data_IF_082818592243
#
_entry.id   IF_082818592243
#
_cell.length_a   1.000
_cell.length_b   1.000
_cell.length_c   1.000
_cell.angle_alpha   90.00
_cell.angle_beta   90.00
_cell.angle_gamma   90.00
#
_symmetry.space_group_name_H-M   'P 1'
#
loop_
_entity.id
_entity.type
_entity.pdbx_description
1 polymer ?
#
# COMPACT_ATOMS: atom_id res chain seq x y z
N UNK A 1 -19.49 9.78 2.47
CA UNK A 1 -19.26 9.35 1.70
C UNK A 1 -18.32 9.08 0.69
N UNK A 2 -17.61 7.51 0.91
CA UNK A 2 -16.88 7.42 -0.41
C UNK A 2 -17.12 5.81 -1.00
N UNK A 3 -17.99 5.33 -2.30
CA UNK A 3 -17.98 4.33 -2.65
C UNK A 3 -17.65 5.06 -4.18
N UNK A 4 -15.84 5.42 -4.62
CA UNK A 4 -15.90 4.83 -5.68
C UNK A 4 -15.47 3.87 -5.50
N UNK A 5 -15.26 2.71 -6.79
CA UNK A 5 -14.88 1.52 -6.61
C UNK A 5 -14.21 0.84 -5.77
N UNK A 6 -14.19 -0.06 -4.51
CA UNK A 6 -13.00 -0.73 -3.30
C UNK A 6 -12.25 -1.32 -3.77
N UNK A 7 -12.40 -1.16 -5.20
CA UNK A 7 -11.10 -1.81 -5.81
C UNK A 7 -10.19 -1.82 -7.06
N UNK A 8 -9.69 -0.12 -6.61
CA UNK A 8 -9.25 0.18 -7.74
C UNK A 8 -7.29 -0.44 -7.91
N UNK A 9 -7.05 -1.19 -6.59
CA UNK A 9 -5.82 -1.31 -6.57
C UNK A 9 -5.69 -3.17 -7.05
N UNK A 10 -6.73 -3.89 -7.71
CA UNK A 10 -7.24 -4.87 -7.93
C UNK A 10 -6.40 -5.75 -8.99
N UNK A 11 -5.41 -5.21 -9.73
CA UNK A 11 -4.36 -5.45 -10.24
C UNK A 11 -2.84 -5.22 -10.42
N UNK A 12 -2.88 -4.65 -8.70
CA UNK A 12 -0.98 -4.54 -8.50
C UNK A 12 -1.45 -5.21 -7.48
N UNK A 13 0.15 -5.70 -7.52
CA UNK A 13 1.16 -7.03 -6.74
C UNK A 13 2.11 -5.73 -6.09
N UNK A 14 1.88 -5.40 -4.57
CA UNK A 14 3.22 -4.77 -4.55
C UNK A 14 4.26 -5.29 -3.22
N UNK A 15 5.76 -4.89 -3.56
CA UNK A 15 6.16 -5.21 -2.40
C UNK A 15 6.87 -4.57 -2.17
N UNK A 16 7.90 -4.74 -0.70
CA UNK A 16 8.07 -3.17 0.17
C UNK A 16 9.56 -3.47 0.95
N UNK A 17 10.33 -2.97 0.88
CA UNK A 17 11.89 -3.11 1.06
C UNK A 17 12.29 -1.81 2.23
N UNK A 18 13.13 -2.08 2.92
CA UNK A 18 13.70 -1.21 4.21
C UNK A 18 13.11 -0.69 5.02
N UNK A 19 11.57 -0.89 4.79
CA UNK A 19 10.63 -0.43 5.80
C UNK A 19 10.61 -0.91 7.70
N UNK A 20 9.99 -0.38 8.34
CA UNK A 20 9.93 -1.09 9.56
C UNK A 20 8.66 -2.22 9.74
N UNK A 21 8.72 -3.11 9.98
CA UNK A 21 7.37 -3.96 10.36
C UNK A 21 6.18 -3.56 10.35
N UNK A 22 6.02 -2.60 11.39
CA UNK A 22 4.68 -1.93 11.81
C UNK A 22 4.12 -0.74 9.89
N UNK A 23 5.09 -0.41 9.93
CA UNK A 23 4.71 0.59 8.46
C UNK A 23 4.11 -0.72 7.47
N UNK A 24 5.28 -2.15 6.93
CA UNK A 24 4.84 -2.82 6.72
C UNK A 24 3.47 -3.68 6.32
N UNK A 25 3.24 -4.04 7.41
CA UNK A 25 1.89 -3.97 8.30
C UNK A 25 0.64 -3.05 8.02
N UNK A 26 1.10 -1.76 8.00
CA UNK A 26 -0.10 -0.77 7.43
C UNK A 26 -0.50 -0.76 6.40
N UNK A 27 0.93 -0.82 5.61
CA UNK A 27 0.89 -0.45 4.45
C UNK A 27 0.23 -1.90 3.56
N UNK A 28 0.13 -2.98 4.20
CA UNK A 28 -0.31 -4.59 3.46
C UNK A 28 -1.92 -4.30 3.76
N UNK A 29 -2.44 -3.43 5.32
CA UNK A 29 -3.62 -4.03 5.29
C UNK A 29 -4.34 -2.74 4.37
N UNK A 30 -3.98 -1.51 4.28
CA UNK A 30 -4.80 -0.41 3.24
C UNK A 30 -4.54 -1.00 1.84
N UNK A 31 -3.66 -1.46 1.69
CA UNK A 31 -3.51 -2.18 -0.08
C UNK A 31 -4.57 -3.52 -0.17
N UNK A 32 -4.61 -4.18 0.71
CA UNK A 32 -5.70 -5.43 0.48
C UNK A 32 -7.00 -4.62 0.50
N UNK A 33 -7.05 -3.99 1.18
CA UNK A 33 -8.91 -2.77 1.69
C UNK A 33 -9.27 -2.47 0.24
N UNK A 34 -7.83 -1.68 -0.39
CA UNK A 34 -8.65 -1.31 -1.89
C UNK A 34 -8.48 -2.67 -2.84
N UNK A 35 -8.04 -3.99 -2.50
CA UNK A 35 -8.06 -4.87 -3.50
C UNK A 35 -6.53 -5.53 -4.03
N UNK A 36 -5.65 -4.86 -3.85
CA UNK A 36 -4.11 -5.04 -4.37
C UNK A 36 -3.77 -6.06 -3.42
N UNK A 37 -2.96 -6.78 -3.94
CA UNK A 37 -1.99 -7.91 -3.15
C UNK A 37 -0.55 -7.30 -2.28
N UNK A 38 -0.21 -7.62 -1.38
CA UNK A 38 1.08 -7.21 -0.92
C UNK A 38 2.02 -8.42 -0.47
N UNK A 39 3.05 -8.43 -1.60
CA UNK A 39 4.07 -9.47 -1.21
C UNK A 39 5.14 -9.87 0.20
N UNK A 40 5.38 -10.30 0.67
CA UNK A 40 6.43 -10.39 1.54
C UNK A 40 7.98 -10.64 0.75
N UNK A 41 7.99 -11.42 -0.10
CA UNK A 41 8.70 -11.86 -1.21
C UNK A 41 8.76 -10.71 -2.22
N UNK A 42 9.98 -11.22 -2.99
CA UNK A 42 9.89 -10.02 -3.97
C UNK A 42 10.34 -11.26 -5.55
N UNK A 43 9.07 -10.97 -6.30
CA UNK A 43 9.05 -12.15 -7.30
C UNK A 43 9.12 -11.34 -8.51
N UNK A 44 10.26 -11.80 -9.79
CA UNK A 44 10.14 -11.24 -10.87
C UNK A 44 8.94 -10.63 -11.91
N UNK A 45 8.28 -11.77 -12.01
CA UNK A 45 6.83 -11.66 -12.80
C UNK A 45 5.59 -11.64 -12.49
N UNK A 46 5.78 -11.43 -10.83
CA UNK A 46 4.37 -11.21 -10.25
C UNK A 46 3.94 -9.49 -9.45
N UNK A 47 5.54 -8.85 -8.96
CA UNK A 47 5.62 -7.67 -8.60
C UNK A 47 5.29 -6.80 -9.50
N UNK A 48 4.85 -5.88 -9.26
CA UNK A 48 4.53 -5.28 -10.42
C UNK A 48 5.30 -3.20 -9.77
N UNK A 49 4.74 -3.53 -8.18
CA UNK A 49 5.94 -2.27 -8.23
C UNK A 49 6.76 -2.49 -7.06
N UNK A 50 7.98 -2.03 -6.91
CA UNK A 50 8.72 -2.30 -5.37
C UNK A 50 8.68 -0.87 -4.77
N UNK A 51 8.30 -1.02 -3.71
CA UNK A 51 8.32 0.51 -2.75
C UNK A 51 9.72 0.02 -1.64
N UNK A 52 10.41 1.06 -2.01
CA UNK A 52 11.55 1.23 -0.93
C UNK A 52 11.85 2.88 -0.44
N UNK A 53 12.52 3.19 0.54
CA UNK A 53 13.08 4.36 1.64
C UNK A 53 14.63 4.37 0.90
N UNK A 54 15.58 3.37 0.15
CA UNK A 54 16.50 3.21 0.21
C UNK A 54 16.95 2.54 -1.01
N UNK A 55 18.47 2.31 -1.61
CA UNK A 55 18.39 1.27 -2.36
C UNK A 55 19.35 0.16 -2.67
N UNK A 56 19.63 0.34 -0.59
CA UNK A 56 20.75 -0.63 -0.63
C UNK A 56 20.32 -2.05 0.28
N UNK A 57 19.10 -2.41 -0.51
CA UNK A 57 18.60 -3.62 -0.52
C UNK A 57 19.43 -4.54 -1.45
N UNK A 58 18.97 -6.06 -1.31
CA UNK A 58 18.68 -7.41 -2.09
C UNK A 58 17.61 -6.93 -2.98
N UNK A 59 16.37 -6.58 -3.04
CA UNK A 59 15.37 -6.29 -3.32
C UNK A 59 15.39 -5.42 -4.44
N UNK A 60 16.23 -4.23 -3.89
CA UNK A 60 16.36 -3.01 -5.11
C UNK A 60 17.65 -3.47 -6.26
N UNK A 61 18.41 -4.30 -5.90
CA UNK A 61 19.39 -4.64 -6.33
C UNK A 61 19.31 -5.35 -7.24
N UNK A 62 18.23 -6.39 -7.05
CA UNK A 62 17.49 -7.41 -7.94
C UNK A 62 16.17 -6.80 -9.04
N UNK A 63 15.76 -5.74 -8.35
CA UNK A 63 14.59 -4.57 -9.11
C UNK A 63 15.83 -4.14 -10.35
N UNK A 64 16.68 -3.50 -10.17
CA UNK A 64 17.51 -2.48 -10.75
C UNK A 64 17.55 -3.52 -12.39
N UNK A 65 18.60 -4.93 -11.46
CA UNK A 65 18.53 -6.01 -12.73
C UNK A 65 17.31 -6.57 -13.98
N UNK A 66 15.86 -6.28 -13.15
CA UNK A 66 15.10 -7.18 -14.07
C UNK A 66 14.23 -5.71 -14.41
N UNK A 67 14.95 -4.60 -14.07
CA UNK A 67 14.30 -3.06 -15.03
C UNK A 67 13.22 -2.72 -14.47
N UNK A 68 12.65 -3.56 -13.07
CA UNK A 68 11.31 -3.26 -12.35
C UNK A 68 11.37 -1.72 -11.72
N UNK A 69 10.57 -0.77 -11.85
CA UNK A 69 10.91 0.37 -11.25
C UNK A 69 10.91 0.52 -9.53
N UNK A 70 11.58 1.01 -8.90
CA UNK A 70 11.53 1.64 -7.36
C UNK A 70 11.02 3.00 -7.54
N UNK A 71 9.84 3.21 -6.57
CA UNK A 71 9.26 4.27 -6.06
C UNK A 71 9.47 4.29 -5.02
N UNK A 72 8.77 4.95 -4.05
CA UNK A 72 8.74 5.44 -2.91
C UNK A 72 7.42 5.45 -2.38
N UNK A 73 7.06 5.06 -0.96
CA UNK A 73 5.52 4.56 -0.83
C UNK A 73 4.55 5.62 -1.14
N UNK A 74 5.17 7.01 -1.24
CA UNK A 74 3.88 8.18 -1.30
C UNK A 74 3.05 7.72 -2.28
N UNK A 75 3.56 6.98 -3.22
CA UNK A 75 2.85 6.69 -4.14
C UNK A 75 1.59 6.12 -4.30
N UNK A 76 1.49 5.74 -3.21
CA UNK A 76 0.21 5.00 -2.66
C UNK A 76 -0.72 5.32 -2.06
N UNK A 77 -0.21 6.55 -1.58
CA UNK A 77 -1.64 7.82 -0.67
C UNK A 77 -1.98 8.23 -1.71
N UNK A 78 -0.87 8.94 -2.63
CA UNK A 78 -1.44 9.98 -4.11
C UNK A 78 -2.57 9.16 -4.69
N UNK A 79 -2.23 7.63 -4.70
CA UNK A 79 -3.41 7.07 -5.52
C UNK A 79 -5.03 6.43 -4.61
N UNK A 80 -4.74 6.72 -3.38
CA UNK A 80 -5.65 6.52 -2.48
C UNK A 80 -6.23 8.22 -2.58
N UNK A 81 -5.92 9.02 -2.08
CA UNK A 81 -6.76 10.29 -2.46
C UNK A 81 -7.29 10.67 -3.67
N UNK A 82 -6.86 10.47 -5.11
CA UNK A 82 -7.20 10.65 -6.14
C UNK A 82 -8.15 9.36 -6.51
N UNK A 83 -8.27 8.31 -5.78
CA UNK A 83 -9.07 7.23 -5.81
C UNK A 83 -8.52 6.78 -7.16
N UNK A 84 -7.62 6.39 -8.03
CA UNK A 84 -6.91 5.90 -8.81
C UNK A 84 -5.68 5.81 -9.11
N UNK A 85 -5.85 4.47 -9.82
CA UNK A 85 -4.08 4.53 -10.28
C UNK A 85 -3.22 5.63 -11.49
N UNK A 86 -2.18 6.25 -10.23
CA UNK A 86 -1.91 7.02 -10.84
C UNK A 86 -0.21 7.06 -11.50
N UNK A 87 0.42 7.66 -12.96
CA UNK A 87 1.72 7.38 -13.06
C UNK A 87 2.55 7.64 -11.67
N UNK A 88 3.40 6.74 -11.96
CA UNK A 88 4.64 5.93 -11.25
C UNK A 88 5.76 7.28 -11.29
N UNK A 89 5.53 7.73 -12.45
CA UNK A 89 6.94 8.77 -13.03
C UNK A 89 7.62 9.63 -11.84
N UNK A 90 6.73 10.14 -11.29
CA UNK A 90 6.86 11.48 -10.16
C UNK A 90 7.67 11.02 -8.75
N UNK A 91 7.30 9.32 -8.69
CA UNK A 91 7.56 9.16 -7.79
C UNK A 91 9.22 8.08 -7.45
N UNK A 92 9.46 8.09 -8.55
CA UNK A 92 10.97 7.14 -8.98
C UNK A 92 11.63 7.53 -7.59
N UNK A 93 12.11 6.58 -7.01
CA UNK A 93 13.21 6.46 -6.17
C UNK A 93 15.00 6.67 -6.47
N UNK A 94 15.47 7.98 -6.48
CA UNK A 94 16.55 8.45 -6.67
C UNK A 94 17.61 8.55 -5.81
N UNK A 95 17.53 8.24 -4.72
CA UNK A 95 18.42 8.47 -3.04
C UNK A 95 17.63 7.42 -2.40
N UNK A 96 18.44 7.94 -1.12
CA UNK A 96 17.82 7.49 0.39
C UNK A 96 16.67 8.37 0.30
N UNK A 97 15.45 7.98 1.15
CA UNK A 97 14.65 9.33 1.52
C UNK A 97 14.97 9.82 2.85
N UNK A 98 15.00 11.41 3.07
CA UNK A 98 15.27 11.83 4.07
C UNK A 98 14.31 11.44 5.38
N UNK A 99 14.89 11.61 6.49
CA UNK A 99 14.31 10.81 7.94
C UNK A 99 12.42 11.23 8.12
N UNK A 100 12.70 12.76 7.82
CA UNK A 100 11.67 13.70 8.18
C UNK A 100 10.79 13.12 7.09
N UNK A 101 10.53 13.13 5.79
CA UNK A 101 9.62 12.17 5.25
C UNK A 101 9.48 10.81 5.61
N UNK A 102 10.33 10.17 5.83
CA UNK A 102 9.92 8.75 6.64
C UNK A 102 9.06 8.67 7.58
N UNK A 103 9.04 9.75 8.62
CA UNK A 103 8.17 9.80 9.99
C UNK A 103 6.63 10.24 9.49
N UNK A 104 6.68 11.20 8.60
CA UNK A 104 5.61 11.70 7.69
C UNK A 104 4.85 10.59 7.00
N UNK A 105 5.40 9.66 5.94
CA UNK A 105 4.88 8.49 5.64
C UNK A 105 4.07 7.67 6.90
N UNK A 106 5.11 7.55 8.18
CA UNK A 106 4.80 6.75 8.77
C UNK A 106 3.35 7.46 9.12
N UNK A 107 3.03 8.61 9.46
CA UNK A 107 2.13 9.01 10.03
C UNK A 107 0.92 9.38 9.23
N UNK A 108 1.02 9.09 8.07
CA UNK A 108 0.03 9.29 6.67
C UNK A 108 -0.49 7.56 6.73
N UNK A 109 0.13 6.94 6.92
CA UNK A 109 -0.06 5.45 6.92
C UNK A 109 -1.03 4.80 8.38
N UNK A 110 -0.72 5.76 9.41
CA UNK A 110 -1.44 4.86 10.07
C UNK A 110 -2.57 5.66 10.52
N UNK A 111 -3.09 7.12 9.58
CA UNK A 111 -4.34 8.03 9.27
C UNK A 111 -4.94 6.61 8.40
N UNK A 112 -4.76 5.85 7.90
CA UNK A 112 -5.64 5.28 6.44
C UNK A 112 -6.08 4.15 7.22
N UNK A 113 -4.65 3.70 7.52
CA UNK A 113 -4.66 2.37 8.46
C UNK A 113 -6.18 2.12 9.15
N UNK A 114 -5.96 3.42 9.65
CA UNK A 114 -7.22 3.65 10.68
C UNK A 114 -8.57 3.84 10.62
N UNK A 115 -8.61 4.28 9.34
CA UNK A 115 -9.98 4.41 8.31
C UNK A 115 -10.37 3.31 8.03
N UNK A 116 -9.46 2.65 7.62
CA UNK A 116 -10.00 1.11 6.88
C UNK A 116 -10.43 0.00 7.74
N UNK A 117 -9.68 0.27 9.11
CA UNK A 117 -9.98 -0.56 10.36
C UNK A 117 -11.60 -0.38 10.59
N UNK A 118 -11.49 1.36 10.91
CA UNK A 118 -13.14 1.72 11.15
C UNK A 118 -14.29 1.28 10.00
N UNK A 119 -14.05 1.63 8.70
CA UNK A 119 -14.42 0.90 7.87
C UNK A 119 -14.99 -0.79 7.93
N UNK A 120 -14.10 -1.32 8.20
CA UNK A 120 -14.57 -3.04 8.26
C UNK A 120 -15.27 -3.03 9.71
N UNK A 121 -14.92 -2.38 10.67
CA UNK A 121 -16.06 -2.73 11.50
C UNK A 121 -17.25 -2.12 11.80
N UNK A 122 -17.77 -1.01 10.61
CA UNK A 122 -19.01 -0.56 10.67
C UNK A 122 -19.50 -1.72 9.38
N UNK A 123 -19.23 -2.06 8.60
CA UNK A 123 -19.56 -3.57 7.74
C UNK A 123 -20.05 -4.77 8.39
N UNK A 124 -18.90 -5.34 9.78
CA UNK A 124 -19.52 -6.30 10.44
C UNK A 124 -20.64 -5.63 11.27
N UNK A 125 -20.83 -5.12 12.07
CA UNK A 125 -21.83 -4.34 12.63
C UNK A 125 -23.05 -4.40 11.87
N UNK A 126 -23.18 -4.03 10.82
CA UNK A 126 -24.45 -4.14 9.84
C UNK A 126 -24.83 -5.90 9.21
N UNK A 127 -23.55 -6.65 9.56
CA UNK A 127 -23.58 -7.87 8.66
C UNK A 127 -24.63 -8.49 10.28
N UNK A 128 -24.00 -8.28 11.13
CA UNK A 128 -24.55 -8.73 12.60
C UNK A 128 -26.03 -8.74 12.73
N UNK A 129 -26.80 -7.18 12.35
CA UNK A 129 -27.68 -6.92 12.73
C UNK A 129 -28.66 -7.69 11.91
N UNK A 130 -28.11 -8.24 10.52
CA UNK A 130 -29.16 -8.71 9.77
C UNK A 130 -29.32 -9.83 10.12
N UNK A 131 -28.74 -10.63 11.00
CA UNK A 131 -28.77 -12.26 11.49
C UNK A 131 -29.59 -12.53 12.21
N UNK A 132 -30.13 -11.12 13.30
CA UNK A 132 -30.88 -11.23 14.50
C UNK A 132 -32.40 -11.01 14.22
N UNK A 133 -32.70 -10.66 12.55
CA UNK A 133 -34.17 -10.38 12.22
C UNK A 133 -35.20 -11.40 11.42
N UNK A 134 -33.84 -12.86 11.37
CA UNK A 134 -34.33 -13.61 11.01
C UNK A 134 -34.87 -14.94 12.07
N UNK A 135 -35.07 -14.60 13.21
CA UNK A 135 -36.05 -15.84 14.01
C UNK A 135 -37.45 -14.79 14.13
#
# INVERSE_FOLDING_TARGET
>A
MLQPSRNFFKDLSICVSGSSFDFFMKLKTIVEYFGGTFQGDFYRYQTTHLLAYNLDSEKCKQAIKWNITIIHPWWIFQCLEQHQIISVSNFKLSGPLHTSFICYLEEHALLYYNTCLNAQKSIAVDDEMVSEVSH
#
